data_IF_520328440812
#
_entry.id   IF_520328440812
#
_cell.length_a   1.000
_cell.length_b   1.000
_cell.length_c   1.000
_cell.angle_alpha   90.00
_cell.angle_beta   90.00
_cell.angle_gamma   90.00
#
_symmetry.space_group_name_H-M   'P 1'
#
loop_
_entity.id
_entity.type
_entity.pdbx_description
1 polymer ?
#
# COMPACT_ATOMS: atom_id res chain seq x y z
N UNK A 1 25.08 71.46 -29.07
CA UNK A 1 23.61 70.27 -28.42
C UNK A 1 24.69 68.99 -28.62
N UNK A 2 24.38 68.55 -27.59
CA UNK A 2 25.44 66.95 -27.85
C UNK A 2 24.29 66.78 -25.45
N UNK A 3 23.65 65.89 -25.91
CA UNK A 3 23.29 64.79 -24.99
C UNK A 3 23.86 63.71 -24.75
N UNK A 4 24.89 63.77 -23.68
CA UNK A 4 25.12 62.30 -23.31
C UNK A 4 24.10 61.16 -22.46
N UNK A 5 23.08 60.33 -22.96
CA UNK A 5 22.36 59.27 -22.82
C UNK A 5 22.19 58.95 -21.58
N UNK A 6 20.67 58.74 -21.54
CA UNK A 6 20.14 58.55 -19.82
C UNK A 6 20.96 57.15 -19.44
N UNK A 7 20.83 57.25 -18.01
CA UNK A 7 20.18 56.40 -16.96
C UNK A 7 20.13 55.20 -17.50
N UNK A 8 20.61 54.05 -16.78
CA UNK A 8 20.10 53.29 -16.55
C UNK A 8 18.97 52.45 -16.29
N UNK A 9 18.24 51.64 -17.10
CA UNK A 9 17.11 50.40 -16.36
C UNK A 9 17.44 49.84 -15.42
N UNK A 10 17.89 49.80 -14.68
CA UNK A 10 17.87 48.90 -13.28
C UNK A 10 16.36 48.24 -12.81
N UNK A 11 16.16 47.42 -13.52
CA UNK A 11 14.90 46.41 -13.35
C UNK A 11 15.16 46.35 -11.87
N UNK A 12 14.39 46.81 -10.88
CA UNK A 12 14.26 46.47 -9.54
C UNK A 12 13.34 45.30 -9.86
N UNK A 13 13.37 43.95 -9.58
CA UNK A 13 12.69 43.19 -8.85
C UNK A 13 12.16 43.21 -7.18
N UNK A 14 11.01 43.07 -7.16
CA UNK A 14 10.40 43.67 -5.58
C UNK A 14 10.83 42.56 -4.94
N UNK A 15 11.56 43.06 -3.96
CA UNK A 15 11.89 42.39 -3.06
C UNK A 15 10.80 41.96 -2.09
N UNK A 16 10.50 40.84 -1.73
CA UNK A 16 9.58 39.98 -1.46
C UNK A 16 10.11 40.29 0.19
N UNK A 17 8.81 41.56 0.91
CA UNK A 17 8.77 41.47 2.24
C UNK A 17 8.02 40.68 2.76
N UNK A 18 9.15 39.12 3.34
CA UNK A 18 8.40 38.27 3.82
C UNK A 18 8.17 38.33 5.00
N UNK A 19 8.37 39.42 5.98
CA UNK A 19 7.83 39.54 6.87
C UNK A 19 6.00 40.01 7.13
N UNK A 20 6.02 40.43 5.95
CA UNK A 20 4.50 41.46 5.61
C UNK A 20 3.68 40.52 5.21
N UNK A 21 4.21 39.39 4.83
CA UNK A 21 3.67 38.00 4.14
C UNK A 21 3.16 37.35 5.14
N UNK A 22 4.30 37.05 6.14
CA UNK A 22 4.10 35.91 7.37
C UNK A 22 3.30 36.79 8.46
N UNK A 23 3.08 38.18 8.29
CA UNK A 23 2.41 38.62 9.44
C UNK A 23 0.67 38.69 8.65
N UNK A 24 0.52 38.06 8.36
CA UNK A 24 -1.04 37.90 7.94
C UNK A 24 -1.49 36.48 8.40
N UNK A 25 -2.54 36.29 9.37
CA UNK A 25 -3.19 35.23 9.55
C UNK A 25 -3.21 34.69 8.52
N UNK A 26 -2.37 33.62 8.23
CA UNK A 26 -2.58 32.69 7.71
C UNK A 26 -3.28 31.25 8.75
N UNK A 27 -3.82 30.54 7.89
CA UNK A 27 -4.19 29.14 8.84
C UNK A 27 -2.76 28.41 9.07
N UNK A 28 -3.11 27.81 10.35
CA UNK A 28 -1.91 27.33 10.66
C UNK A 28 -2.30 25.90 10.77
N UNK A 29 -1.06 24.94 9.53
CA UNK A 29 -0.99 23.53 9.97
C UNK A 29 -1.46 22.68 11.22
N UNK A 30 -1.47 23.36 12.38
CA UNK A 30 -1.94 22.94 13.62
C UNK A 30 -3.16 22.86 14.33
N UNK A 31 -3.82 23.95 12.93
CA UNK A 31 -5.57 23.56 13.51
C UNK A 31 -6.08 22.52 12.92
N UNK A 32 -4.97 21.48 11.52
CA UNK A 32 -5.58 20.54 11.32
C UNK A 32 -5.29 19.38 12.06
N UNK A 33 -4.61 18.99 13.56
CA UNK A 33 -4.40 18.10 14.26
C UNK A 33 -5.28 18.07 15.35
N UNK A 34 -5.78 17.01 15.73
CA UNK A 34 -7.06 16.74 16.36
C UNK A 34 -6.80 17.38 18.28
N UNK A 35 -7.43 17.98 18.70
CA UNK A 35 -7.14 18.59 20.07
C UNK A 35 -7.73 17.70 20.86
N UNK A 36 -7.08 17.31 22.13
CA UNK A 36 -7.14 16.44 23.08
C UNK A 36 -8.71 16.04 23.41
N UNK A 37 -9.29 17.15 23.43
CA UNK A 37 -10.94 17.47 23.32
C UNK A 37 -11.51 16.55 23.10
N UNK A 38 -10.91 16.51 21.16
CA UNK A 38 -12.08 16.04 20.36
C UNK A 38 -11.78 14.74 20.13
N UNK A 39 -10.43 14.46 20.92
CA UNK A 39 -10.26 12.81 20.88
C UNK A 39 -10.84 12.08 21.50
N UNK A 40 -11.28 12.67 22.88
CA UNK A 40 -11.87 12.12 23.99
C UNK A 40 -14.00 12.40 23.81
N UNK A 41 -14.32 12.59 22.80
CA UNK A 41 -15.68 12.98 22.20
C UNK A 41 -16.38 11.59 21.26
N UNK A 42 -15.50 11.21 21.00
CA UNK A 42 -15.68 9.72 20.50
C UNK A 42 -14.69 8.70 19.87
N UNK A 43 -13.84 7.85 20.89
CA UNK A 43 -13.01 6.57 20.01
C UNK A 43 -13.58 6.56 18.56
N UNK A 44 -12.70 6.92 18.08
CA UNK A 44 -12.87 5.74 16.30
C UNK A 44 -12.99 4.43 16.69
N UNK A 45 -12.61 3.93 17.58
CA UNK A 45 -12.29 2.41 17.52
C UNK A 45 -12.87 2.13 18.72
N UNK A 46 -13.27 0.75 19.18
CA UNK A 46 -13.73 0.18 20.27
C UNK A 46 -12.46 -1.23 20.58
N UNK A 47 -11.86 -1.52 22.01
CA UNK A 47 -11.28 -2.50 22.46
C UNK A 47 -11.36 -3.39 21.37
N UNK A 48 -12.62 -4.16 21.72
CA UNK A 48 -12.98 -5.12 20.92
C UNK A 48 -13.02 -5.34 19.17
N UNK A 49 -13.02 -3.95 19.09
CA UNK A 49 -12.12 -3.91 17.42
C UNK A 49 -10.74 -3.47 17.15
N UNK A 50 -9.88 -2.64 18.40
CA UNK A 50 -8.49 -3.28 18.16
C UNK A 50 -8.17 -4.72 18.45
N UNK A 51 -8.59 -5.51 19.19
CA UNK A 51 -8.19 -6.89 18.91
C UNK A 51 -8.49 -7.91 18.02
N UNK A 52 -9.64 -7.55 17.26
CA UNK A 52 -9.97 -7.95 16.05
C UNK A 52 -8.49 -7.74 15.04
N UNK A 53 -8.29 -6.32 15.11
CA UNK A 53 -7.28 -5.94 13.81
C UNK A 53 -6.28 -6.67 14.18
N UNK A 54 -5.31 -6.72 15.29
CA UNK A 54 -4.45 -7.61 16.22
C UNK A 54 -4.28 -8.52 15.84
N UNK A 55 -5.50 -9.41 15.57
CA UNK A 55 -5.90 -10.68 15.52
C UNK A 55 -5.60 -11.08 13.90
N UNK A 56 -6.01 -10.24 13.07
CA UNK A 56 -6.17 -9.81 11.44
C UNK A 56 -4.68 -9.53 10.89
N UNK A 57 -3.74 -8.75 11.86
CA UNK A 57 -2.52 -8.55 11.48
C UNK A 57 -1.67 -9.99 12.07
N UNK A 58 -2.48 -11.04 12.79
CA UNK A 58 -1.35 -11.89 13.15
C UNK A 58 -0.16 -11.29 14.56
N UNK A 59 -0.39 -10.05 14.75
CA UNK A 59 -0.20 -9.63 16.19
C UNK A 59 -0.61 -9.96 17.48
N UNK A 60 0.33 -10.49 18.28
CA UNK A 60 -0.51 -10.94 19.60
C UNK A 60 -1.02 -9.68 20.31
N UNK A 61 -2.07 -9.65 21.50
CA UNK A 61 -2.84 -9.31 22.50
C UNK A 61 -1.59 -8.20 23.01
N UNK A 62 -2.37 -6.88 23.84
CA UNK A 62 -1.81 -6.38 24.32
C UNK A 62 -1.14 -6.94 25.69
N UNK A 63 -0.82 -6.32 26.23
CA UNK A 63 -0.21 -6.86 27.28
C UNK A 63 -0.33 -6.66 28.72
N UNK A 64 -1.15 -5.12 28.80
CA UNK A 64 -1.02 -4.31 29.63
C UNK A 64 -2.72 -3.29 29.08
N UNK A 65 -3.36 -2.97 30.23
CA UNK A 65 -5.05 -2.30 29.81
C UNK A 65 -4.05 -0.80 29.21
N UNK A 66 -3.08 -0.43 29.86
CA UNK A 66 -1.79 1.04 29.62
C UNK A 66 -1.67 0.91 28.15
N UNK A 67 -0.80 -0.32 27.76
CA UNK A 67 -0.68 -0.40 26.38
C UNK A 67 -1.87 -0.58 25.32
N UNK A 68 -2.65 -0.68 25.93
CA UNK A 68 -3.70 -1.11 24.80
C UNK A 68 -4.26 0.53 24.29
N UNK A 69 -4.55 1.38 25.88
CA UNK A 69 -4.93 2.34 26.07
C UNK A 69 -4.16 3.19 24.79
N UNK A 70 -2.79 3.32 24.80
CA UNK A 70 -1.58 3.80 24.08
C UNK A 70 -2.24 3.69 22.13
N UNK A 71 -2.15 1.84 22.00
CA UNK A 71 -2.62 1.71 21.16
C UNK A 71 -3.39 2.44 20.28
N UNK A 72 -5.00 2.83 20.79
CA UNK A 72 -6.07 3.18 21.21
C UNK A 72 -5.45 4.72 20.71
N UNK A 73 -5.11 5.42 21.38
CA UNK A 73 -5.36 6.51 20.96
C UNK A 73 -3.97 6.87 19.87
N UNK A 74 -3.26 6.37 19.36
CA UNK A 74 -2.25 6.29 18.32
C UNK A 74 -3.14 5.80 17.13
N UNK A 75 -3.86 5.16 17.29
CA UNK A 75 -4.62 4.52 16.05
C UNK A 75 -5.94 5.77 15.82
N UNK A 76 -6.24 6.50 16.86
CA UNK A 76 -7.26 8.02 16.80
C UNK A 76 -6.61 8.20 15.86
N UNK A 77 -5.28 8.79 16.22
CA UNK A 77 -4.68 9.67 15.47
C UNK A 77 -4.15 9.73 14.09
N UNK A 78 -4.25 8.55 13.93
CA UNK A 78 -4.23 8.43 12.21
C UNK A 78 -4.94 8.04 11.33
N UNK A 79 -6.54 7.77 12.14
CA UNK A 79 -7.81 7.43 11.84
C UNK A 79 -8.19 9.32 11.39
N UNK A 80 -8.03 10.05 12.07
CA UNK A 80 -8.29 11.41 11.97
C UNK A 80 -7.70 11.87 10.96
N UNK A 81 -5.88 11.61 10.92
CA UNK A 81 -5.30 12.07 9.60
C UNK A 81 -6.35 11.83 8.69
N UNK A 82 -6.46 10.15 7.91
CA UNK A 82 -7.60 9.72 7.11
C UNK A 82 -8.69 10.21 6.55
N UNK A 83 -9.55 10.75 8.16
CA UNK A 83 -10.37 11.53 7.80
C UNK A 83 -10.14 12.89 6.88
N UNK A 84 -9.51 13.36 7.73
CA UNK A 84 -9.16 14.77 6.49
C UNK A 84 -9.05 14.56 5.73
N UNK A 85 -8.14 13.74 4.81
CA UNK A 85 -7.74 13.16 3.41
C UNK A 85 -9.24 13.16 2.84
N UNK A 86 -10.05 12.04 3.24
CA UNK A 86 -11.09 11.91 3.19
C UNK A 86 -12.06 12.89 2.61
N UNK A 87 -12.33 14.11 3.16
CA UNK A 87 -12.94 15.48 3.09
C UNK A 87 -12.74 16.21 1.69
N UNK A 88 -11.30 15.92 0.66
CA UNK A 88 -10.92 16.43 -0.03
C UNK A 88 -11.98 15.56 -1.60
N UNK A 89 -12.48 17.05 -1.82
CA UNK A 89 -13.53 16.24 -3.78
C UNK A 89 -12.77 15.54 -4.11
N UNK A 90 -12.84 14.61 -4.78
CA UNK A 90 -12.03 13.17 -5.53
C UNK A 90 -13.12 13.29 -6.86
N UNK A 91 -14.40 13.82 -7.06
CA UNK A 91 -14.72 13.92 -8.21
C UNK A 91 -14.45 14.10 -9.21
N UNK A 92 -14.37 12.74 -10.33
CA UNK A 92 -14.50 12.22 -11.60
C UNK A 92 -12.75 11.86 -11.72
N UNK A 93 -12.00 12.07 -10.66
CA UNK A 93 -10.32 11.63 -10.46
C UNK A 93 -10.48 9.83 -10.61
N UNK A 94 -9.86 9.04 -11.10
CA UNK A 94 -10.05 7.57 -10.63
C UNK A 94 -8.66 7.35 -10.11
N UNK A 95 -8.90 6.10 -9.09
CA UNK A 95 -7.56 6.10 -8.42
C UNK A 95 -6.21 5.69 -8.89
N UNK A 96 -5.65 6.23 -8.81
CA UNK A 96 -3.79 5.44 -9.11
C UNK A 96 -3.81 4.24 -8.47
N UNK A 97 -3.71 3.28 -9.50
CA UNK A 97 -3.47 2.13 -8.84
C UNK A 97 -2.01 1.39 -8.82
N UNK A 98 -1.04 1.75 -9.28
CA UNK A 98 0.18 1.66 -8.86
C UNK A 98 1.33 2.78 -9.59
N UNK A 99 2.06 3.31 -9.54
CA UNK A 99 3.51 3.98 -10.04
C UNK A 99 3.87 3.50 -11.06
N UNK A 100 3.11 3.77 -12.02
CA UNK A 100 3.08 3.14 -13.65
C UNK A 100 2.31 4.65 -15.16
N UNK A 101 3.34 4.21 -16.23
CA UNK A 101 2.20 4.97 -16.95
C UNK A 101 1.46 4.13 -16.96
N UNK A 102 0.11 5.18 -16.95
CA UNK A 102 -0.88 4.65 -17.52
C UNK A 102 -1.98 4.88 -18.99
N UNK A 103 -0.74 5.51 -19.64
CA UNK A 103 -0.96 6.07 -21.31
C UNK A 103 -1.76 4.56 -21.45
N UNK A 104 -2.67 4.72 -22.18
CA UNK A 104 -3.63 4.06 -23.59
C UNK A 104 -2.85 3.24 -24.36
N UNK A 105 -1.53 3.45 -24.45
CA UNK A 105 -0.10 2.93 -24.71
C UNK A 105 0.20 1.79 -23.82
N UNK A 106 0.68 2.38 -22.79
CA UNK A 106 1.28 1.47 -21.73
C UNK A 106 0.04 0.66 -21.65
N UNK A 107 -0.94 0.34 -21.61
CA UNK A 107 -1.97 -0.26 -21.02
C UNK A 107 -2.33 -1.46 -22.49
N UNK A 108 -2.20 -0.52 -23.46
CA UNK A 108 -2.25 -1.90 -24.92
C UNK A 108 -1.20 -2.77 -24.90
N UNK A 109 0.36 -2.03 -24.63
CA UNK A 109 1.36 -2.77 -24.48
C UNK A 109 1.36 -3.85 -23.13
N UNK A 110 0.56 -3.60 -22.22
CA UNK A 110 0.90 -4.32 -20.87
C UNK A 110 -0.45 -5.74 -20.42
N UNK A 111 -1.24 -5.41 -21.86
CA UNK A 111 -2.80 -6.35 -22.33
C UNK A 111 -1.99 -7.51 -22.55
N UNK A 112 -2.33 -8.56 -21.99
CA UNK A 112 -1.80 -10.01 -22.45
C UNK A 112 -3.21 -10.12 -23.10
N UNK A 113 -2.64 -10.46 -24.70
CA UNK A 113 -3.56 -10.73 -25.60
C UNK A 113 -3.53 -12.10 -26.53
N UNK A 114 -4.24 -12.66 -27.25
CA UNK A 114 -4.81 -14.18 -27.32
C UNK A 114 -3.04 -14.43 -28.24
N UNK A 115 -2.43 -13.87 -28.88
CA UNK A 115 -1.15 -13.47 -29.86
C UNK A 115 0.34 -13.62 -28.70
N UNK A 116 -0.13 -13.11 -27.74
CA UNK A 116 0.57 -13.02 -26.44
C UNK A 116 0.67 -14.70 -25.90
N UNK A 117 -0.82 -15.47 -25.72
CA UNK A 117 -0.78 -16.13 -25.06
C UNK A 117 -0.76 -17.88 -25.97
N UNK A 118 -0.36 -17.29 -27.21
CA UNK A 118 -0.45 -18.48 -28.37
C UNK A 118 0.54 -19.56 -28.30
N UNK A 119 1.53 -19.01 -27.74
CA UNK A 119 2.72 -20.28 -27.14
C UNK A 119 1.89 -21.33 -26.22
N UNK A 120 1.55 -20.17 -24.77
CA UNK A 120 1.38 -21.46 -24.08
C UNK A 120 -0.07 -22.18 -23.72
N UNK A 121 -1.11 -21.55 -24.75
CA UNK A 121 -2.21 -21.89 -25.20
C UNK A 121 -1.79 -23.23 -26.19
N UNK A 122 -0.60 -23.42 -26.94
CA UNK A 122 -0.23 -24.61 -28.20
C UNK A 122 0.30 -25.64 -27.14
N UNK A 123 0.64 -25.44 -26.08
CA UNK A 123 0.98 -26.41 -25.35
C UNK A 123 0.01 -27.73 -24.35
N UNK A 124 -1.29 -26.72 -24.79
CA UNK A 124 -2.60 -27.99 -24.42
C UNK A 124 -3.16 -28.71 -25.11
N UNK A 125 -3.22 -30.29 -24.33
CA UNK A 125 -3.60 -31.40 -25.10
C UNK A 125 -5.20 -31.50 -24.34
N UNK A 126 -5.92 -31.75 -25.52
CA UNK A 126 -7.43 -32.51 -25.37
C UNK A 126 -7.38 -33.94 -24.94
N UNK A 127 -7.51 -34.32 -23.95
CA UNK A 127 -7.66 -35.48 -23.04
C UNK A 127 -9.16 -35.81 -23.57
N UNK A 128 -9.27 -37.20 -24.03
CA UNK A 128 -10.76 -37.91 -23.79
C UNK A 128 -11.33 -37.92 -25.41
N UNK A 129 -11.98 -39.20 -25.71
CA UNK A 129 -13.06 -39.35 -27.40
C UNK A 129 -14.26 -38.91 -27.00
N UNK A 130 -14.86 -39.12 -26.22
CA UNK A 130 -16.40 -38.71 -25.86
C UNK A 130 -16.59 -37.72 -25.30
N UNK A 131 -15.91 -37.46 -23.96
CA UNK A 131 -15.74 -36.12 -22.94
C UNK A 131 -14.29 -35.64 -23.09
N UNK A 132 -14.36 -34.42 -23.93
CA UNK A 132 -13.28 -33.89 -24.22
C UNK A 132 -12.78 -33.07 -22.84
N UNK A 133 -11.69 -32.58 -22.11
CA UNK A 133 -11.06 -31.93 -21.45
C UNK A 133 -9.77 -31.53 -21.45
N UNK A 134 -9.36 -30.14 -22.11
CA UNK A 134 -8.43 -29.36 -22.13
C UNK A 134 -7.30 -29.24 -20.90
N UNK A 135 -6.15 -29.90 -21.35
CA UNK A 135 -5.20 -30.17 -19.86
C UNK A 135 -3.92 -29.54 -20.91
N UNK A 136 -3.21 -28.37 -19.46
CA UNK A 136 -1.77 -28.48 -19.92
C UNK A 136 -0.81 -29.17 -19.88
N UNK A 137 0.16 -29.50 -20.35
CA UNK A 137 1.10 -30.56 -20.30
C UNK A 137 2.28 -29.78 -19.26
N UNK A 138 1.94 -30.78 -17.76
CA UNK A 138 3.22 -30.06 -16.75
C UNK A 138 4.16 -30.86 -17.32
N UNK A 139 4.18 -31.39 -18.07
CA UNK A 139 5.87 -32.20 -17.77
C UNK A 139 6.75 -31.26 -18.36
N UNK A 140 6.76 -29.98 -19.32
CA UNK A 140 7.54 -28.91 -19.31
C UNK A 140 7.42 -27.53 -18.42
N UNK A 141 6.54 -27.55 -17.60
CA UNK A 141 6.17 -26.59 -16.59
C UNK A 141 7.44 -27.34 -15.06
N UNK A 142 7.31 -28.48 -15.43
CA UNK A 142 8.34 -28.77 -13.95
C UNK A 142 9.74 -28.62 -13.87
N UNK A 143 10.44 -28.38 -15.59
CA UNK A 143 11.65 -28.09 -15.51
C UNK A 143 11.84 -26.93 -15.03
N UNK A 144 11.09 -25.52 -15.39
CA UNK A 144 10.75 -24.41 -15.15
C UNK A 144 10.89 -23.74 -13.74
N UNK A 145 10.19 -24.50 -12.46
CA UNK A 145 9.51 -23.99 -11.32
C UNK A 145 10.60 -24.68 -10.41
N UNK A 146 11.30 -25.33 -10.63
CA UNK A 146 12.63 -25.68 -9.35
C UNK A 146 13.76 -25.35 -9.56
N UNK A 147 14.76 -24.33 -9.65
CA UNK A 147 15.68 -23.99 -9.89
C UNK A 147 16.88 -25.11 -9.04
N UNK A 148 17.33 -24.95 -10.65
CA UNK A 148 18.03 -26.75 -10.13
C UNK A 148 19.13 -26.69 -8.70
N UNK A 149 18.68 -26.98 -7.82
CA UNK A 149 18.83 -26.91 -6.23
C UNK A 149 18.26 -26.05 -5.29
N UNK A 150 16.91 -25.43 -5.43
CA UNK A 150 15.97 -25.00 -4.63
C UNK A 150 15.86 -25.95 -3.81
N UNK A 151 15.87 -26.10 -2.43
CA UNK A 151 15.79 -26.52 -1.13
C UNK A 151 14.74 -26.05 0.09
N UNK A 152 12.75 -26.26 -0.43
CA UNK A 152 12.29 -25.33 0.42
C UNK A 152 12.70 -25.49 1.48
N UNK A 153 12.70 -26.58 2.51
CA UNK A 153 13.69 -26.44 3.64
C UNK A 153 14.61 -25.81 4.72
N UNK A 154 15.55 -25.86 3.83
CA UNK A 154 16.89 -25.48 3.87
C UNK A 154 16.43 -23.61 4.77
N UNK A 155 16.11 -22.89 5.01
CA UNK A 155 15.73 -21.68 5.83
C UNK A 155 14.97 -22.14 6.96
N UNK A 156 13.76 -22.83 7.14
CA UNK A 156 12.75 -23.37 7.75
C UNK A 156 14.01 -23.85 8.85
N UNK A 157 13.37 -23.04 10.51
CA UNK A 157 13.87 -22.91 11.54
C UNK A 157 13.67 -24.71 12.24
N UNK A 158 12.24 -24.97 12.13
CA UNK A 158 12.06 -26.10 12.33
C UNK A 158 11.56 -27.17 10.82
N UNK A 159 11.48 -28.42 11.30
CA UNK A 159 11.40 -29.08 10.24
C UNK A 159 11.04 -30.78 10.70
N UNK A 160 10.03 -31.16 10.41
CA UNK A 160 10.47 -33.19 10.31
C UNK A 160 10.28 -33.69 9.21
N UNK A 161 11.60 -34.20 8.70
CA UNK A 161 11.22 -34.88 7.60
C UNK A 161 11.49 -34.02 6.01
N UNK A 162 10.71 -34.09 5.58
CA UNK A 162 10.10 -33.07 4.45
C UNK A 162 8.77 -32.19 4.64
N UNK A 163 8.85 -31.75 5.45
CA UNK A 163 7.59 -31.03 6.60
C UNK A 163 7.94 -29.98 7.02
N UNK A 164 7.38 -28.38 6.68
CA UNK A 164 7.41 -27.78 7.97
C UNK A 164 6.40 -28.00 8.88
N UNK A 165 7.03 -27.70 10.26
CA UNK A 165 6.80 -27.98 11.99
C UNK A 165 6.17 -26.64 12.29
N UNK A 166 4.57 -26.77 12.40
CA UNK A 166 4.31 -25.75 13.03
C UNK A 166 3.84 -26.03 14.24
N UNK A 167 3.62 -25.34 15.45
CA UNK A 167 2.68 -25.57 16.87
C UNK A 167 1.39 -25.41 16.27
N UNK A 168 0.77 -26.40 16.61
CA UNK A 168 -1.05 -26.16 16.40
C UNK A 168 -1.33 -25.51 17.96
N UNK A 169 -1.89 -24.47 18.16
CA UNK A 169 -1.87 -24.04 19.36
C UNK A 169 -3.59 -24.37 20.33
N UNK A 170 -3.75 -25.70 20.07
CA UNK A 170 -4.09 -26.64 20.90
C UNK A 170 -2.75 -27.24 21.59
N UNK A 171 -2.78 -26.58 23.30
CA UNK A 171 -2.45 -27.80 23.82
C UNK A 171 -2.78 -28.93 23.98
N UNK A 172 -2.63 -30.20 23.95
CA UNK A 172 -2.90 -31.53 24.59
C UNK A 172 -3.56 -31.69 25.61
N UNK A 173 -4.97 -32.74 25.56
CA UNK A 173 -5.26 -33.16 26.80
C UNK A 173 -3.91 -33.28 27.94
N UNK A 174 -3.88 -33.33 29.11
CA UNK A 174 -2.97 -33.94 29.75
C UNK A 174 -2.83 -35.67 29.57
#
# INVERSE_FOLDING_TARGET
>A
MGEPPSSTASTKEPILNIRKHLSKPSWSVKSLLPTPAQTAAQPPVSSQQLRHLLRLSALPPPRDAAEEAKMLETLASQLYFVQEIQKVDTTGVEPLRALRDESLESEKANQVTLASLREALGQEEVVGEHYKRIRRNEDQAIVADNPKGWKPLDHAERKAGKFFVVDSGTTPPV
#
